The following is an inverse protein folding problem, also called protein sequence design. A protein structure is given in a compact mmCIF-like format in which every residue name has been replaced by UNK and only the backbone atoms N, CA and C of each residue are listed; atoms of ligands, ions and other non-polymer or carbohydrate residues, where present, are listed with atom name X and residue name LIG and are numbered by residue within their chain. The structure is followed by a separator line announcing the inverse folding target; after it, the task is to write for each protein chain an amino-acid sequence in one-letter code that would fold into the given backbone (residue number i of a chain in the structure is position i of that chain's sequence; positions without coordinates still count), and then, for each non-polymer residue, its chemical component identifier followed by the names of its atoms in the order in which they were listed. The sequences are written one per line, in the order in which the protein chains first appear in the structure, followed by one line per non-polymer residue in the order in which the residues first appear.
data_IF_693035755338
#
_entry.id   IF_693035755338
#
_cell.length_a   1.000
_cell.length_b   1.000
_cell.length_c   1.000
_cell.angle_alpha   90.00
_cell.angle_beta   90.00
_cell.angle_gamma   90.00
#
_symmetry.space_group_name_H-M   'P 1'
#
loop_
_entity.id
_entity.type
_entity.pdbx_description
1 polymer ?
#
# COMPACT_ATOMS: atom_id res chain seq x y z
N UNK A 1 10.46 -32.51 23.34
CA UNK A 1 11.04 -34.00 23.10
C UNK A 1 11.62 -34.79 24.39
N UNK A 2 12.80 -34.00 25.12
CA UNK A 2 13.26 -34.62 26.42
C UNK A 2 12.07 -35.01 27.45
N UNK A 3 11.09 -34.19 27.72
CA UNK A 3 10.10 -33.89 28.71
C UNK A 3 9.35 -35.42 28.26
N UNK A 4 8.96 -35.51 27.62
CA UNK A 4 8.00 -36.60 26.55
C UNK A 4 9.08 -38.35 27.26
N UNK A 5 10.10 -38.04 26.77
CA UNK A 5 11.14 -39.28 26.86
C UNK A 5 10.84 -39.67 28.19
N UNK A 6 11.42 -38.50 28.81
CA UNK A 6 11.11 -38.97 30.49
C UNK A 6 9.71 -39.01 31.52
N UNK A 7 8.73 -38.75 30.87
CA UNK A 7 7.68 -39.16 30.95
C UNK A 7 7.32 -41.12 30.69
N UNK A 8 7.53 -41.04 28.98
CA UNK A 8 7.80 -42.36 28.87
C UNK A 8 8.50 -43.35 29.42
N UNK A 9 9.73 -43.26 30.05
CA UNK A 9 11.02 -44.10 30.72
C UNK A 9 9.86 -43.95 32.02
N UNK A 10 9.59 -43.06 32.72
CA UNK A 10 8.82 -42.92 34.16
C UNK A 10 8.24 -43.96 34.31
N UNK A 11 7.01 -43.95 33.16
CA UNK A 11 5.61 -44.61 33.27
C UNK A 11 6.09 -46.33 32.50
N UNK A 12 6.90 -46.40 31.59
CA UNK A 12 7.69 -47.57 31.54
C UNK A 12 8.33 -48.64 32.98
N UNK A 13 9.12 -47.30 33.75
CA UNK A 13 9.81 -47.99 34.54
C UNK A 13 8.89 -48.18 35.62
N UNK A 14 7.84 -47.50 35.80
CA UNK A 14 6.70 -47.86 37.09
C UNK A 14 5.91 -48.67 36.61
N UNK A 15 5.44 -49.30 35.55
CA UNK A 15 4.97 -50.13 35.21
C UNK A 15 5.76 -51.91 35.04
N UNK A 16 7.00 -51.68 34.74
CA UNK A 16 8.25 -52.84 34.93
C UNK A 16 8.33 -53.02 36.73
N UNK A 17 8.46 -51.82 37.47
CA UNK A 17 8.29 -52.33 38.67
C UNK A 17 7.26 -52.80 39.55
N UNK A 18 6.28 -52.05 38.91
CA UNK A 18 4.75 -52.89 39.79
C UNK A 18 4.76 -54.33 39.03
N UNK A 19 5.18 -54.57 37.64
CA UNK A 19 5.07 -56.11 37.03
C UNK A 19 5.78 -56.88 38.25
N UNK A 20 7.30 -56.07 38.06
CA UNK A 20 8.32 -57.37 39.28
C UNK A 20 7.76 -57.61 40.21
N UNK A 21 7.10 -56.32 41.77
CA UNK A 21 6.63 -55.94 42.64
C UNK A 21 5.51 -57.13 42.60
N UNK A 22 4.85 -57.58 42.02
CA UNK A 22 4.25 -58.75 42.12
C UNK A 22 4.99 -59.70 41.76
N UNK A 23 5.92 -60.00 41.46
CA UNK A 23 7.11 -60.99 40.76
C UNK A 23 7.62 -61.78 42.09
N UNK A 24 8.14 -60.64 42.68
CA UNK A 24 8.89 -60.71 43.74
C UNK A 24 8.20 -60.77 45.64
N UNK A 25 6.76 -60.69 45.47
CA UNK A 25 6.18 -59.92 47.06
C UNK A 25 6.37 -61.10 48.12
N UNK A 26 5.83 -62.52 46.84
CA UNK A 26 5.86 -63.80 48.13
C UNK A 26 6.95 -65.34 47.33
N UNK A 27 7.29 -65.46 47.22
CA UNK A 27 8.37 -66.50 47.26
C UNK A 27 7.25 -67.52 47.85
N UNK A 28 6.60 -68.23 47.55
CA UNK A 28 5.61 -69.33 47.50
C UNK A 28 4.06 -69.40 48.12
N UNK A 29 3.11 -70.30 47.84
CA UNK A 29 3.93 -71.39 47.01
C UNK A 29 2.87 -71.89 46.05
N UNK A 30 2.69 -72.84 45.27
CA UNK A 30 2.11 -73.68 44.10
C UNK A 30 0.88 -73.30 43.38
N UNK A 31 0.33 -72.18 43.46
CA UNK A 31 -0.64 -71.93 42.79
C UNK A 31 -0.56 -70.09 42.80
N UNK A 32 -0.04 -69.73 42.36
CA UNK A 32 0.14 -68.37 41.55
C UNK A 32 -0.32 -68.03 39.94
N UNK A 33 -1.69 -68.56 40.13
CA UNK A 33 -2.71 -68.65 38.90
C UNK A 33 -2.17 -66.62 38.36
N UNK A 34 -1.79 -66.68 37.72
CA UNK A 34 -1.45 -65.04 36.74
C UNK A 34 -2.45 -64.22 36.80
N UNK A 35 -2.59 -63.65 37.25
CA UNK A 35 -4.24 -62.46 37.46
C UNK A 35 -4.30 -61.70 36.65
N UNK A 36 -4.99 -61.90 35.63
CA UNK A 36 -4.98 -61.36 34.26
C UNK A 36 -6.13 -60.21 35.04
N UNK A 37 -6.69 -60.18 35.96
CA UNK A 37 -7.86 -58.91 36.50
C UNK A 37 -6.75 -57.80 36.78
N UNK A 38 -5.97 -57.81 37.28
CA UNK A 38 -4.99 -56.84 37.31
C UNK A 38 -3.73 -56.99 36.58
N UNK A 39 -3.88 -57.31 35.78
CA UNK A 39 -2.69 -57.23 34.00
C UNK A 39 -3.64 -56.16 33.33
N UNK A 40 -5.04 -56.65 32.92
CA UNK A 40 -5.46 -56.09 32.28
C UNK A 40 -6.14 -54.37 33.09
N UNK A 41 -6.27 -54.00 34.21
CA UNK A 41 -6.14 -53.22 35.14
C UNK A 41 -5.10 -51.81 34.67
N UNK A 42 -3.70 -52.97 34.94
CA UNK A 42 -2.69 -51.66 34.77
C UNK A 42 -2.44 -51.33 33.59
N UNK A 43 -2.94 -52.52 32.36
CA UNK A 43 -2.64 -52.10 30.93
C UNK A 43 -3.53 -51.06 30.22
N UNK A 44 -4.94 -51.39 31.26
CA UNK A 44 -6.11 -50.34 30.77
C UNK A 44 -5.68 -48.58 31.32
N UNK A 45 -5.12 -48.42 32.60
CA UNK A 45 -4.68 -47.21 33.41
C UNK A 45 -3.47 -46.84 32.30
N UNK A 46 -2.78 -47.07 32.15
CA UNK A 46 -1.41 -47.15 31.12
C UNK A 46 -1.84 -46.73 29.90
N UNK A 47 -3.03 -47.16 29.28
CA UNK A 47 -3.80 -46.40 27.95
C UNK A 47 -4.45 -45.03 28.17
N UNK A 48 -5.18 -45.49 29.33
CA UNK A 48 -5.97 -44.05 29.89
C UNK A 48 -4.79 -43.08 29.93
N UNK A 49 -3.79 -43.04 30.85
CA UNK A 49 -3.02 -42.03 30.69
C UNK A 49 -2.29 -41.21 29.42
N UNK A 50 -2.13 -42.30 28.76
CA UNK A 50 -1.52 -42.15 27.36
C UNK A 50 -1.83 -41.14 26.77
N UNK A 51 -3.32 -41.77 26.67
CA UNK A 51 -4.19 -40.95 25.72
C UNK A 51 -4.60 -39.21 26.53
N UNK A 52 -4.55 -39.77 27.72
CA UNK A 52 -4.43 -37.43 28.28
C UNK A 52 -3.21 -37.07 28.17
N UNK A 53 -2.48 -37.72 27.89
CA UNK A 53 -0.88 -36.98 27.61
C UNK A 53 -1.15 -36.35 25.97
N UNK A 54 -1.44 -37.20 25.15
CA UNK A 54 -1.53 -37.26 23.69
C UNK A 54 -2.12 -36.46 23.64
N UNK A 55 -3.95 -36.15 24.29
CA UNK A 55 -4.61 -34.91 24.30
C UNK A 55 -3.67 -33.58 25.14
N UNK A 56 -3.20 -33.50 25.99
CA UNK A 56 -2.72 -32.55 26.01
C UNK A 56 -1.60 -31.67 25.43
N UNK A 57 -0.72 -32.55 24.60
CA UNK A 57 0.30 -32.24 24.02
C UNK A 57 -0.33 -32.00 22.47
N UNK A 58 -0.96 -32.71 21.91
CA UNK A 58 -2.43 -31.98 20.55
C UNK A 58 -2.81 -30.14 21.02
N UNK A 59 -3.40 -30.42 22.63
CA UNK A 59 -3.93 -28.95 22.59
C UNK A 59 -2.89 -28.27 22.81
N UNK A 60 -1.54 -28.44 23.27
CA UNK A 60 -0.13 -27.67 23.13
C UNK A 60 -0.02 -27.08 21.74
N UNK A 61 0.28 -28.10 20.76
CA UNK A 61 0.53 -27.98 19.69
C UNK A 61 -0.35 -26.85 19.14
N UNK A 62 -1.49 -27.26 19.29
CA UNK A 62 -2.45 -26.24 18.11
C UNK A 62 -2.74 -24.97 19.22
N UNK A 63 -2.58 -24.70 20.11
CA UNK A 63 -2.46 -23.50 20.94
C UNK A 63 -1.40 -22.86 20.38
N UNK A 64 -0.19 -23.53 20.56
CA UNK A 64 1.10 -23.00 19.87
C UNK A 64 0.93 -22.31 18.50
N UNK A 65 0.38 -22.85 17.88
CA UNK A 65 0.23 -23.02 16.07
C UNK A 65 -0.78 -21.74 16.18
N UNK A 66 -2.08 -21.79 17.01
CA UNK A 66 -2.78 -20.87 16.98
C UNK A 66 -2.12 -19.37 17.37
N UNK A 67 -1.35 -19.22 18.09
CA UNK A 67 -0.62 -18.25 18.43
C UNK A 67 0.63 -17.58 17.69
N UNK A 68 0.80 -18.39 16.93
CA UNK A 68 1.81 -17.84 15.53
C UNK A 68 1.23 -17.87 14.61
N UNK A 69 -0.02 -18.29 14.31
CA UNK A 69 -0.93 -17.62 13.53
C UNK A 69 -1.11 -16.21 13.81
N UNK A 70 -1.57 -15.93 14.91
CA UNK A 70 -2.61 -14.83 15.21
C UNK A 70 -1.26 -13.54 15.40
N UNK A 71 0.03 -13.68 16.13
CA UNK A 71 0.80 -12.85 15.48
C UNK A 71 1.16 -12.64 14.19
N UNK A 72 1.30 -13.55 13.25
CA UNK A 72 1.64 -13.23 12.37
C UNK A 72 0.35 -12.37 11.54
N UNK A 73 -0.56 -12.74 11.57
CA UNK A 73 -2.02 -12.05 11.21
C UNK A 73 -1.81 -10.59 12.05
N UNK A 74 -1.57 -10.15 12.83
CA UNK A 74 -1.18 -8.94 13.70
C UNK A 74 -0.24 -8.04 12.83
N UNK A 75 0.92 -8.63 12.52
CA UNK A 75 2.19 -8.78 11.79
C UNK A 75 2.03 -7.48 10.51
N UNK A 76 0.85 -8.74 9.36
CA UNK A 76 0.29 -7.86 7.98
C UNK A 76 -0.39 -6.91 8.43
N UNK A 77 -1.69 -6.93 9.64
CA UNK A 77 -2.39 -6.26 9.50
C UNK A 77 -1.57 -4.98 9.73
N UNK A 78 -0.48 -4.87 11.03
CA UNK A 78 0.51 -3.84 11.02
C UNK A 78 1.26 -2.77 9.29
N UNK A 79 1.52 -4.11 8.85
CA UNK A 79 2.31 -3.50 7.46
C UNK A 79 1.26 -3.04 6.63
N UNK A 80 0.59 -3.46 6.35
CA UNK A 80 -0.94 -3.03 5.83
C UNK A 80 -1.12 -1.61 6.08
N UNK A 81 -1.30 -1.40 7.13
CA UNK A 81 -1.92 0.19 7.77
C UNK A 81 -0.89 0.98 8.07
N UNK A 82 1.29 0.63 7.83
CA UNK A 82 1.69 1.42 7.68
C UNK A 82 1.98 1.82 5.76
N UNK A 83 1.84 0.62 5.05
CA UNK A 83 1.47 0.97 3.99
C UNK A 83 0.49 1.84 3.30
N UNK A 84 -0.74 1.75 3.64
CA UNK A 84 -1.81 2.51 3.82
C UNK A 84 -1.54 3.87 4.60
N UNK A 85 -0.82 4.13 6.01
CA UNK A 85 -0.51 5.72 6.10
C UNK A 85 0.66 5.97 5.45
N UNK A 86 1.47 5.07 4.90
CA UNK A 86 2.99 5.77 3.87
C UNK A 86 2.28 6.28 2.39
N UNK A 87 0.97 5.54 1.82
CA UNK A 87 0.76 5.60 0.93
C UNK A 87 -0.37 7.17 0.73
N UNK A 88 -1.25 7.16 2.10
CA UNK A 88 -1.92 8.45 2.75
C UNK A 88 -0.88 9.94 2.59
N UNK A 89 0.19 9.81 3.28
CA UNK A 89 1.67 11.03 3.60
C UNK A 89 2.07 11.43 1.82
N UNK A 90 2.44 10.29 0.99
CA UNK A 90 2.64 10.35 -0.05
C UNK A 90 1.58 11.28 -1.72
N UNK A 91 0.30 11.11 -1.40
CA UNK A 91 -0.64 11.93 -1.70
C UNK A 91 -0.80 13.27 -1.11
N UNK A 92 -0.15 13.70 0.14
CA UNK A 92 0.19 14.95 0.28
C UNK A 92 1.16 15.45 0.37
N UNK A 93 1.72 15.38 -0.94
CA UNK A 93 3.17 16.35 -1.73
C UNK A 93 3.47 17.80 -0.27
N UNK A 94 4.24 16.89 0.84
CA UNK A 94 4.95 18.21 1.84
C UNK A 94 5.69 19.51 1.21
N UNK A 95 5.97 19.36 0.68
CA UNK A 95 6.76 20.54 -0.46
C UNK A 95 6.04 21.67 -0.59
N UNK A 96 5.12 21.39 -1.53
CA UNK A 96 3.44 21.55 -2.16
C UNK A 96 3.12 22.26 -0.68
N UNK A 97 2.94 21.53 0.05
CA UNK A 97 2.15 22.61 1.33
C UNK A 97 2.81 23.41 1.90
N UNK A 98 4.06 23.14 2.53
CA UNK A 98 5.07 24.42 3.17
C UNK A 98 4.71 25.56 1.95
N UNK A 99 5.54 25.42 0.54
CA UNK A 99 5.75 26.45 -0.19
C UNK A 99 3.73 27.23 -0.46
N UNK A 100 2.95 26.69 -0.28
CA UNK A 100 1.32 27.50 -0.42
C UNK A 100 1.19 28.10 0.71
N UNK A 101 1.74 27.20 1.74
CA UNK A 101 2.00 28.25 3.25
C UNK A 101 2.57 29.49 3.17
N UNK A 102 3.98 28.91 2.68
CA UNK A 102 4.43 30.48 2.23
C UNK A 102 3.86 31.92 1.74
N UNK A 103 3.28 31.17 0.83
CA UNK A 103 3.00 32.03 -0.32
C UNK A 103 1.50 32.62 0.23
N UNK A 104 1.04 31.70 0.64
CA UNK A 104 -0.72 32.73 1.54
C UNK A 104 0.55 33.27 2.69
N UNK A 105 0.98 32.71 3.47
CA UNK A 105 1.25 33.64 4.41
C UNK A 105 1.97 35.23 3.68
N UNK A 106 2.52 35.55 2.90
CA UNK A 106 3.03 36.61 2.13
C UNK A 106 1.68 37.46 1.77
N UNK A 107 0.35 36.97 1.00
CA UNK A 107 -0.57 37.57 0.95
C UNK A 107 -1.03 38.07 2.17
N UNK A 108 -0.93 37.05 3.06
CA UNK A 108 -1.55 37.81 4.43
C UNK A 108 -2.24 39.50 4.46
N UNK A 109 -0.97 40.08 4.38
CA UNK A 109 -0.61 41.38 4.68
C UNK A 109 -0.47 42.44 2.92
N UNK A 110 -0.45 41.70 1.89
CA UNK A 110 -0.26 42.51 0.82
C UNK A 110 -1.64 42.36 0.07
N UNK A 111 -2.66 41.34 -0.19
CA UNK A 111 -3.76 40.90 -0.48
C UNK A 111 -4.32 40.27 0.60
N UNK A 112 -4.94 40.67 1.48
CA UNK A 112 -5.89 39.94 2.52
C UNK A 112 -6.59 38.80 2.08
N UNK A 113 -7.67 39.15 0.65
CA UNK A 113 -8.36 39.16 -0.19
C UNK A 113 -7.87 37.52 -0.70
N UNK A 114 -7.13 37.68 -1.44
CA UNK A 114 -6.82 36.42 -2.05
C UNK A 114 -5.87 35.72 -1.25
N UNK A 115 -5.49 36.25 -0.37
CA UNK A 115 -4.86 35.46 1.06
C UNK A 115 -5.97 34.70 1.58
N UNK A 116 -7.30 34.88 1.58
CA UNK A 116 -8.33 34.33 1.94
C UNK A 116 -8.85 33.04 1.51
N UNK A 117 -8.50 33.38 -0.33
CA UNK A 117 -9.21 32.53 -1.30
C UNK A 117 -8.76 31.65 -1.08
N UNK A 118 -6.78 31.43 -1.47
CA UNK A 118 -5.75 30.49 -1.11
C UNK A 118 -6.58 29.55 -0.24
N UNK A 119 -6.29 30.22 0.96
CA UNK A 119 -6.39 29.26 2.01
C UNK A 119 -7.60 28.30 1.86
N UNK A 120 -8.62 28.60 1.22
CA UNK A 120 -10.11 27.90 0.75
C UNK A 120 -9.49 26.98 -0.15
N UNK A 121 -8.88 27.52 -1.26
CA UNK A 121 -8.34 26.16 -2.65
C UNK A 121 -7.50 25.35 -1.79
N UNK A 122 -6.72 25.60 -1.14
CA UNK A 122 -5.82 24.45 -0.91
C UNK A 122 -6.42 23.74 0.70
N UNK A 123 -7.38 24.15 1.17
CA UNK A 123 -8.34 23.03 1.77
C UNK A 123 -9.05 22.38 0.89
N UNK A 124 -9.42 22.55 0.13
CA UNK A 124 -10.45 22.21 -0.77
C UNK A 124 -9.62 21.12 -1.78
N UNK A 125 -8.18 21.69 -2.13
CA UNK A 125 -7.61 20.73 -2.91
C UNK A 125 -7.23 19.12 -2.39
N UNK A 126 -6.59 19.98 -1.00
CA UNK A 126 -6.33 18.63 -0.45
C UNK A 126 -7.47 17.71 0.32
N UNK A 127 -8.60 17.69 0.67
CA UNK A 127 -9.68 17.35 0.58
C UNK A 127 -10.21 16.41 -0.22
N UNK A 128 -10.09 17.22 -1.63
CA UNK A 128 -10.34 16.29 -2.52
C UNK A 128 -9.24 15.64 -3.25
N UNK A 129 -7.64 15.90 -2.92
CA UNK A 129 -6.69 14.35 -3.58
C UNK A 129 -6.67 13.17 -2.65
N UNK A 130 -7.59 13.78 -1.01
CA UNK A 130 -7.79 12.36 -0.18
C UNK A 130 -8.53 11.31 -0.52
N UNK A 131 -10.16 12.12 -1.16
CA UNK A 131 -10.91 11.62 -1.48
C UNK A 131 -11.30 10.78 -2.69
N UNK A 132 -10.75 11.58 -4.07
CA UNK A 132 -10.35 11.10 -5.00
C UNK A 132 -9.32 10.16 -5.38
N UNK A 133 -8.30 9.95 -4.16
CA UNK A 133 -7.32 9.25 -4.69
C UNK A 133 -7.82 7.75 -3.70
N UNK A 134 -8.95 7.49 -3.28
CA UNK A 134 -9.42 6.59 -2.87
C UNK A 134 -9.75 5.46 -3.87
N UNK A 135 -11.12 6.59 -4.99
CA UNK A 135 -11.48 5.65 -5.69
C UNK A 135 -10.77 4.86 -6.76
N UNK A 136 -10.70 4.12 -7.59
CA UNK A 136 -9.94 3.19 -8.62
C UNK A 136 -10.12 4.15 -10.09
N UNK A 137 -11.69 4.55 -10.34
CA UNK A 137 -11.27 5.88 -11.72
C UNK A 137 -12.77 6.77 -11.17
N UNK A 138 -11.72 7.88 -12.19
CA UNK A 138 -12.85 9.02 -11.96
C UNK A 138 -13.15 9.71 -13.33
N UNK A 139 -13.78 10.40 -13.16
CA UNK A 139 -14.01 11.21 -14.72
C UNK A 139 -13.24 12.20 -14.77
N UNK A 140 -12.77 12.48 -16.03
CA UNK A 140 -11.82 13.30 -16.40
C UNK A 140 -11.92 14.90 -15.90
N UNK A 141 -13.31 15.04 -16.02
CA UNK A 141 -13.65 16.62 -15.35
C UNK A 141 -13.11 16.84 -14.06
N UNK A 142 -13.25 15.53 -13.07
CA UNK A 142 -12.67 16.16 -11.99
C UNK A 142 -11.11 15.85 -11.49
N UNK A 143 -10.63 15.16 -12.11
CA UNK A 143 -9.40 15.73 -12.19
C UNK A 143 -8.83 16.90 -12.41
N UNK A 144 -9.26 17.46 -13.90
CA UNK A 144 -8.94 18.24 -14.87
C UNK A 144 -9.30 19.86 -13.26
N UNK A 145 -10.59 19.74 -12.37
CA UNK A 145 -10.87 20.46 -11.70
C UNK A 145 -9.80 20.19 -10.61
N UNK A 146 -9.30 19.38 -9.95
CA UNK A 146 -7.99 19.34 -9.40
C UNK A 146 -6.92 20.10 -9.45
N UNK A 147 -6.73 19.53 -11.02
CA UNK A 147 -5.59 19.88 -11.34
C UNK A 147 -5.35 21.65 -11.52
N UNK A 148 -6.38 22.23 -12.12
CA UNK A 148 -6.64 23.66 -12.50
C UNK A 148 -6.84 24.50 -10.48
N UNK A 149 -7.58 23.91 -9.71
CA UNK A 149 -7.14 24.26 -8.79
C UNK A 149 -5.26 24.15 -7.89
N UNK A 150 -4.95 23.21 -8.37
CA UNK A 150 -3.26 23.29 -7.96
C UNK A 150 -2.72 23.96 -8.71
N UNK A 151 -2.67 24.21 -9.63
CA UNK A 151 -2.05 25.15 -10.74
C UNK A 151 -2.54 26.78 -10.78
N UNK A 152 -3.79 27.37 -9.78
CA UNK A 152 -4.29 28.65 -9.70
C UNK A 152 -3.43 29.36 -7.97
N UNK A 153 -2.72 27.89 -7.38
CA UNK A 153 -1.90 27.59 -6.19
C UNK A 153 -0.62 28.11 -6.30
N UNK A 154 -0.29 27.34 -6.96
CA UNK A 154 1.46 27.46 -7.88
C UNK A 154 1.26 28.96 -8.49
N UNK A 155 0.33 29.26 -9.61
CA UNK A 155 0.30 30.87 -9.96
C UNK A 155 0.51 31.90 -8.63
N UNK A 156 -0.32 31.51 -7.12
CA UNK A 156 0.39 32.42 -6.71
C UNK A 156 1.66 32.59 -6.11
N UNK A 157 2.53 31.54 -6.44
CA UNK A 157 3.76 31.61 -6.20
C UNK A 157 5.24 31.89 -7.03
N UNK A 158 4.60 31.45 -8.52
CA UNK A 158 5.35 32.10 -9.37
C UNK A 158 4.78 33.37 -10.51
N UNK A 159 3.53 33.74 -10.33
CA UNK A 159 3.28 34.91 -10.56
C UNK A 159 3.25 34.89 -12.35
N UNK A 160 3.78 35.95 -13.15
CA UNK A 160 4.10 35.75 -14.18
C UNK A 160 4.85 34.68 -14.94
N UNK A 161 5.54 34.37 -14.33
CA UNK A 161 6.66 32.93 -14.45
C UNK A 161 5.71 31.68 -14.57
N UNK A 162 4.39 31.30 -14.40
CA UNK A 162 3.93 30.20 -14.94
C UNK A 162 2.89 30.65 -15.60
N UNK A 163 3.08 29.96 -17.02
CA UNK A 163 1.62 30.50 -17.82
C UNK A 163 1.15 28.78 -17.83
N UNK A 164 -0.43 29.13 -18.39
CA UNK A 164 -0.75 27.93 -18.65
C UNK A 164 -1.93 27.52 -19.63
N UNK A 165 -1.59 26.51 -20.68
CA UNK A 165 -2.49 26.59 -21.59
C UNK A 165 -3.62 25.33 -21.88
N UNK A 166 -4.79 25.24 -21.50
CA UNK A 166 -5.76 24.06 -21.84
C UNK A 166 -6.42 23.89 -23.41
N UNK A 167 -6.28 22.51 -24.13
CA UNK A 167 -7.07 22.40 -25.20
C UNK A 167 -7.52 20.90 -25.18
N UNK A 168 -8.48 21.05 -24.46
CA UNK A 168 -9.54 19.96 -24.18
C UNK A 168 -10.86 19.71 -24.80
N UNK A 169 -10.94 18.27 -25.54
CA UNK A 169 -12.37 18.43 -25.81
C UNK A 169 -12.87 18.12 -25.29
N UNK A 170 -14.41 18.76 -25.28
CA UNK A 170 -15.60 18.64 -24.70
C UNK A 170 -16.40 16.96 -24.05
N UNK A 171 -15.83 16.12 -24.57
CA UNK A 171 -16.28 14.43 -25.08
C UNK A 171 -15.06 13.79 -24.30
N UNK A 172 -13.82 14.28 -24.03
CA UNK A 172 -12.90 13.63 -23.19
C UNK A 172 -13.73 14.16 -21.72
N UNK A 173 -14.60 14.83 -21.36
CA UNK A 173 -14.39 14.95 -19.75
C UNK A 173 -15.30 14.49 -18.83
N UNK A 174 -16.03 13.39 -19.95
CA UNK A 174 -16.53 12.28 -19.12
C UNK A 174 -15.86 11.01 -19.14
N UNK A 175 -14.65 11.20 -19.65
CA UNK A 175 -14.02 9.74 -19.85
C UNK A 175 -13.14 9.52 -18.43
N UNK A 176 -13.70 8.15 -17.92
CA UNK A 176 -12.71 7.52 -16.47
C UNK A 176 -11.25 7.27 -16.98
N UNK A 177 -10.30 8.26 -15.49
CA UNK A 177 -9.14 7.71 -15.65
C UNK A 177 -8.79 7.48 -14.42
N UNK A 178 -7.46 7.03 -14.20
CA UNK A 178 -6.89 6.61 -12.64
C UNK A 178 -6.69 8.31 -11.94
N UNK A 179 -7.36 8.17 -11.17
CA UNK A 179 -7.21 9.60 -9.70
C UNK A 179 -5.64 9.86 -9.73
N UNK A 180 -5.48 11.88 -9.75
CA UNK A 180 -4.04 12.08 -9.53
C UNK A 180 -3.08 11.57 -10.49
N UNK A 181 -3.20 11.17 -11.74
CA UNK A 181 -2.70 10.87 -13.40
C UNK A 181 -1.94 12.14 -13.66
N UNK A 182 -3.43 13.22 -13.88
CA UNK A 182 -2.86 14.45 -14.79
C UNK A 182 -2.08 15.22 -13.15
N UNK A 183 -2.13 15.34 -12.26
CA UNK A 183 -1.93 16.48 -11.18
C UNK A 183 -0.48 15.54 -11.05
N UNK A 184 -0.31 14.47 -10.85
CA UNK A 184 1.43 14.12 -10.62
C UNK A 184 1.85 14.70 -11.86
N UNK A 185 1.47 14.38 -13.52
CA UNK A 185 2.58 15.11 -14.14
C UNK A 185 2.65 15.96 -14.18
N UNK A 186 1.47 17.15 -13.77
CA UNK A 186 1.95 18.65 -13.64
C UNK A 186 2.58 18.76 -12.46
N UNK A 187 2.78 18.19 -11.46
CA UNK A 187 3.80 18.38 -10.38
C UNK A 187 4.48 18.07 -10.72
N UNK A 188 5.05 17.42 -11.28
CA UNK A 188 6.46 17.19 -11.72
C UNK A 188 7.26 17.90 -12.80
N UNK A 189 5.96 18.54 -13.83
CA UNK A 189 6.51 19.67 -14.62
C UNK A 189 6.55 20.89 -13.59
N UNK A 190 6.02 21.85 -12.72
CA UNK A 190 6.12 22.51 -12.29
C UNK A 190 7.46 21.82 -11.34
N UNK A 191 7.95 20.92 -10.48
CA UNK A 191 9.13 20.47 -9.58
C UNK A 191 10.32 20.83 -10.63
N UNK A 192 10.74 19.80 -12.09
CA UNK A 192 11.34 20.20 -12.71
C UNK A 192 11.39 21.11 -14.04
N UNK A 193 10.43 21.48 -14.50
CA UNK A 193 10.55 22.39 -15.54
C UNK A 193 10.56 23.84 -14.89
N UNK A 194 9.72 24.50 -14.34
CA UNK A 194 9.01 25.77 -14.44
C UNK A 194 9.77 25.99 -13.18
N UNK A 195 9.84 25.78 -11.77
CA UNK A 195 10.86 25.94 -10.31
C UNK A 195 12.23 25.90 -10.55
N UNK A 196 12.88 25.35 -11.96
CA UNK A 196 14.14 24.99 -12.21
C UNK A 196 14.74 26.32 -13.40
N UNK A 197 13.79 27.29 -13.93
CA UNK A 197 13.84 27.79 -14.71
C UNK A 197 13.77 29.35 -14.19
N UNK A 198 14.64 30.33 -14.22
CA UNK A 198 14.33 31.94 -14.44
C UNK A 198 13.42 32.41 -14.55
N UNK A 199 13.43 32.05 -15.48
CA UNK A 199 12.26 32.96 -16.75
C UNK A 199 11.17 32.31 -17.28
N UNK A 200 10.78 31.26 -15.74
CA UNK A 200 10.00 30.76 -15.82
C UNK A 200 9.36 29.39 -17.20
N UNK A 201 8.01 29.57 -17.40
CA UNK A 201 8.11 28.41 -18.59
C UNK A 201 6.22 28.62 -18.83
N UNK A 202 5.90 27.21 -19.76
CA UNK A 202 4.36 26.91 -19.36
C UNK A 202 4.25 25.59 -19.43
N UNK A 203 2.91 25.34 -19.10
CA UNK A 203 2.45 24.30 -19.22
C UNK A 203 1.19 23.99 -20.03
N UNK A 204 1.35 23.36 -21.11
CA UNK A 204 0.57 23.02 -21.96
C UNK A 204 -0.09 21.54 -21.95
N UNK A 205 -1.66 21.21 -21.64
CA UNK A 205 -2.15 19.77 -21.87
C UNK A 205 -3.55 20.21 -23.15
N UNK A 206 -3.06 19.17 -23.84
CA UNK A 206 -4.14 18.98 -25.10
C UNK A 206 -4.85 17.55 -24.54
N UNK A 207 -5.84 17.19 -24.63
CA UNK A 207 -6.78 16.27 -24.53
C UNK A 207 -7.42 15.30 -25.32
N UNK A 208 -7.76 14.97 -25.94
CA UNK A 208 -8.29 14.53 -27.19
C UNK A 208 -9.11 13.10 -26.91
N UNK A 209 -9.63 12.56 -27.63
CA UNK A 209 -10.78 11.30 -28.11
C UNK A 209 -11.05 10.95 -29.46
N UNK A 210 -10.13 10.01 -29.60
CA UNK A 210 -9.79 9.97 -31.08
C UNK A 210 -9.92 8.19 -31.19
N UNK A 211 -11.23 7.41 -32.07
CA UNK A 211 -11.64 6.70 -31.88
C UNK A 211 -11.94 5.95 -30.54
N UNK A 212 -11.52 5.01 -30.38
CA UNK A 212 -11.77 4.42 -28.88
C UNK A 212 -10.33 4.75 -27.82
N UNK A 213 -9.59 5.80 -28.06
CA UNK A 213 -8.57 5.90 -27.09
C UNK A 213 -8.82 7.69 -26.89
N UNK A 214 -8.17 7.73 -25.09
CA UNK A 214 -8.30 9.05 -24.79
C UNK A 214 -6.89 9.58 -24.77
N UNK A 215 -6.34 10.53 -25.39
CA UNK A 215 -4.94 10.56 -25.85
C UNK A 215 -4.93 12.31 -24.37
N UNK A 216 -3.94 12.02 -24.12
CA UNK A 216 -3.28 13.31 -23.49
C UNK A 216 -2.07 13.51 -23.25
N UNK A 217 -1.98 14.60 -23.64
CA UNK A 217 -0.35 15.40 -23.76
C UNK A 217 -0.68 16.53 -22.93
N UNK A 218 0.86 16.10 -21.91
CA UNK A 218 1.21 17.25 -20.99
C UNK A 218 2.48 18.06 -21.49
N UNK A 219 2.96 19.14 -22.28
CA UNK A 219 4.22 19.31 -22.39
C UNK A 219 4.14 20.63 -21.35
N UNK A 220 5.33 20.81 -21.10
CA UNK A 220 6.00 21.90 -20.33
C UNK A 220 7.56 22.13 -20.48
N UNK A 221 7.61 23.55 -20.58
CA UNK A 221 9.08 23.92 -20.50
C UNK A 221 9.92 23.64 -19.46
N UNK A 222 11.55 22.93 -19.98
CA UNK A 222 12.42 22.98 -19.49
C UNK A 222 13.12 21.06 -20.00
N UNK A 223 13.83 20.64 -19.11
CA UNK A 223 14.97 19.48 -19.81
C UNK A 223 14.55 18.48 -18.86
N UNK A 224 14.59 17.38 -19.78
CA UNK A 224 14.40 15.68 -18.85
C UNK A 224 15.55 15.94 -18.39
N UNK A 225 16.29 16.01 -17.11
CA UNK A 225 16.90 15.69 -16.56
C UNK A 225 17.51 14.08 -15.97
N UNK A 226 16.53 12.99 -16.71
CA UNK A 226 16.99 11.70 -16.38
C UNK A 226 17.85 11.30 -17.11
N UNK A 227 19.53 10.83 -16.33
CA UNK A 227 20.06 9.22 -17.25
C UNK A 227 18.93 8.45 -17.75
N UNK A 228 18.93 7.92 -18.79
CA UNK A 228 17.94 6.89 -19.04
C UNK A 228 17.83 5.95 -18.28
N UNK A 229 16.35 5.99 -17.77
CA UNK A 229 15.79 5.04 -16.57
C UNK A 229 15.07 5.33 -15.39
N UNK A 230 15.26 6.32 -14.97
CA UNK A 230 14.79 6.62 -13.76
C UNK A 230 13.97 8.05 -13.67
N UNK A 231 13.03 8.07 -14.26
CA UNK A 231 11.28 8.47 -13.91
C UNK A 231 11.66 8.75 -12.53
N UNK A 232 11.26 9.67 -11.94
CA UNK A 232 10.75 9.79 -10.34
C UNK A 232 9.85 9.15 -10.02
N UNK A 233 10.26 8.69 -8.98
CA UNK A 233 8.66 7.70 -8.67
C UNK A 233 7.47 7.93 -8.31
N UNK A 234 6.61 9.05 -8.45
CA UNK A 234 5.25 10.01 -9.12
C UNK A 234 5.05 8.83 -10.28
N UNK A 235 5.90 9.32 -11.13
CA UNK A 235 5.80 8.70 -12.68
C UNK A 235 5.61 7.14 -12.65
N UNK A 236 7.07 6.76 -12.51
CA UNK A 236 6.75 5.48 -12.59
C UNK A 236 5.63 4.40 -11.86
N UNK A 237 5.62 5.12 -10.46
CA UNK A 237 3.85 4.72 -10.01
C UNK A 237 2.54 4.99 -10.72
N UNK A 238 2.78 6.02 -11.61
CA UNK A 238 1.23 6.37 -12.59
C UNK A 238 1.61 5.64 -13.69
N UNK A 239 2.88 5.03 -14.10
CA UNK A 239 2.75 4.38 -15.18
C UNK A 239 2.70 2.27 -14.87
N UNK A 240 3.25 2.47 -13.73
CA UNK A 240 2.80 0.92 -12.77
C UNK A 240 1.03 1.19 -13.14
N UNK A 241 0.35 2.02 -12.48
CA UNK A 241 -1.02 2.07 -12.36
C UNK A 241 -1.48 1.62 -13.56
N UNK A 242 -1.46 2.36 -14.72
CA UNK A 242 -2.11 2.14 -15.95
C UNK A 242 -2.15 1.00 -16.27
N UNK A 243 -0.30 0.68 -16.32
CA UNK A 243 -0.17 -1.63 -16.88
C UNK A 243 -0.92 -2.29 -15.86
N UNK A 244 -1.26 -2.09 -14.62
CA UNK A 244 -2.40 -2.73 -13.77
C UNK A 244 -3.82 -2.43 -14.15
N UNK A 245 -4.24 -1.94 -14.28
CA UNK A 245 -5.73 -1.18 -14.93
C UNK A 245 -5.76 -1.36 -16.46
N UNK A 246 -4.92 -1.09 -17.45
CA UNK A 246 -5.46 -1.24 -18.89
C UNK A 246 -4.54 -2.66 -19.61
N UNK A 247 -3.25 -3.31 -18.77
CA UNK A 247 -2.53 -3.87 -19.20
C UNK A 247 -2.17 -3.11 -20.93
N UNK A 248 -2.21 -4.18 -22.15
CA UNK A 248 -1.87 -3.39 -23.45
C UNK A 248 -3.08 -2.21 -23.68
N UNK A 249 -4.19 -2.07 -23.24
CA UNK A 249 -5.10 -1.15 -23.64
C UNK A 249 -4.29 0.93 -23.46
N UNK A 250 -3.11 0.93 -22.80
CA UNK A 250 -2.19 2.08 -21.75
C UNK A 250 -0.87 2.46 -22.81
N UNK A 251 -0.75 3.32 -23.20
CA UNK A 251 0.43 3.36 -23.36
C UNK A 251 0.99 4.69 -22.52
N UNK A 252 2.58 5.23 -21.85
CA UNK A 252 2.80 5.74 -21.23
C UNK A 252 4.18 6.39 -21.57
N UNK A 253 4.36 7.63 -22.27
CA UNK A 253 5.71 7.79 -22.86
C UNK A 253 6.21 9.53 -22.39
N UNK A 254 7.23 9.46 -22.84
CA UNK A 254 8.04 10.69 -21.66
C UNK A 254 9.12 10.99 -22.58
N UNK A 255 9.19 12.46 -23.26
CA UNK A 255 10.23 12.55 -24.14
C UNK A 255 10.69 14.22 -24.03
N UNK A 256 12.07 14.34 -24.58
CA UNK A 256 12.55 15.96 -24.91
C UNK A 256 12.02 15.59 -25.99
N UNK A 257 11.66 16.93 -26.61
CA UNK A 257 11.22 17.72 -27.65
C UNK A 257 11.65 19.16 -27.65
N UNK A 258 12.61 19.84 -27.62
CA UNK A 258 13.38 20.62 -27.63
C UNK A 258 13.49 21.16 -26.45
N UNK A 259 12.98 22.18 -26.18
CA UNK A 259 13.65 22.69 -25.12
C UNK A 259 11.90 22.27 -24.30
N UNK A 260 11.54 21.30 -24.05
CA UNK A 260 10.26 21.02 -23.61
C UNK A 260 9.69 19.29 -23.67
N UNK A 261 9.42 19.27 -22.50
CA UNK A 261 9.39 17.40 -21.96
C UNK A 261 7.89 17.46 -21.96
N UNK A 262 7.65 16.28 -23.01
CA UNK A 262 6.19 16.00 -23.61
C UNK A 262 6.28 14.51 -22.78
N UNK A 263 5.15 14.58 -22.12
CA UNK A 263 4.51 13.72 -21.95
C UNK A 263 3.47 13.30 -22.42
N UNK A 264 3.02 11.75 -23.18
CA UNK A 264 1.86 11.58 -24.13
C UNK A 264 1.59 10.21 -22.92
N UNK A 265 -0.13 10.05 -23.30
CA UNK A 265 -0.71 9.05 -22.64
C UNK A 265 -1.92 8.43 -23.33
N UNK A 266 -1.84 7.54 -23.58
CA UNK A 266 -3.27 6.66 -24.47
C UNK A 266 -3.70 5.51 -24.03
N UNK A 267 -4.93 6.22 -23.35
CA UNK A 267 -5.44 4.84 -22.56
C UNK A 267 -7.14 4.67 -23.33
N UNK A 268 -6.77 3.39 -23.82
CA UNK A 268 -8.27 2.57 -24.56
C UNK A 268 -9.40 2.66 -23.45
N UNK A 269 -10.34 3.27 -23.64
CA UNK A 269 -11.66 3.54 -23.12
C UNK A 269 -13.14 2.73 -23.33
N UNK A 270 -13.58 2.37 -22.75
CA UNK A 270 -14.77 1.37 -23.49
C UNK A 270 -16.42 2.51 -23.53
#
# INVERSE_FOLDING_TARGET
LSIAAAFILEVLQYTYESFITIDYAEVLPEDTAFNWASFLFAVSRSIILFLLWCGFYFAFIIAEKSRAQEILNLKWEASKNEIELKNLRAQLNPHFLFNSLNSIRALVELNPTQAKTSITQLSNLLRQSINLGKMRLIPLSDELNLVKTYLNLEQVRFEERLATRFDIQPEALNCEIPPLLIQTIVENAIKHGIAQSVEGGIIEMVIRVEQDFLNIIVRNTGELKTKKGEAGIGIKNSKKRLDILYGKGANFSIQQEGEQVVVNIKIKYQ
#
